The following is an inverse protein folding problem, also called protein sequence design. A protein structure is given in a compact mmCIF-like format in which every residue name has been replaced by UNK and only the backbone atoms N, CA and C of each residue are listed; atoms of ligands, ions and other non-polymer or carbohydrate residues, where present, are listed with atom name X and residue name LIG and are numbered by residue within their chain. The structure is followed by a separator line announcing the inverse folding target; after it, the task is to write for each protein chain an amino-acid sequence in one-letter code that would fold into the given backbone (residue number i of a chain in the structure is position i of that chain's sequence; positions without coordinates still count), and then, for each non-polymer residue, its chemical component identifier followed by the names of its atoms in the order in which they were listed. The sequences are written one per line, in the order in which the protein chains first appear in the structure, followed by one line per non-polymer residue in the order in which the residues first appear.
data_IF_103906263944
#
_entry.id   IF_103906263944
#
_cell.length_a   1.000
_cell.length_b   1.000
_cell.length_c   1.000
_cell.angle_alpha   90.00
_cell.angle_beta   90.00
_cell.angle_gamma   90.00
#
_symmetry.space_group_name_H-M   'P 1'
#
loop_
_entity.id
_entity.type
_entity.pdbx_description
1 polymer ?
#
# COMPACT_ATOMS: atom_id res chain seq x y z
N UNK A 1 -1.66 -13.42 19.72
CA UNK A 1 -1.92 -13.24 20.96
C UNK A 1 -3.86 -13.40 21.08
N UNK A 2 -4.21 -13.11 19.42
CA UNK A 2 -5.91 -13.62 19.42
C UNK A 2 -5.67 -14.79 19.15
N UNK A 3 -4.23 -15.75 19.14
CA UNK A 3 -4.81 -17.24 18.29
C UNK A 3 -5.43 -18.12 19.34
N UNK A 4 -5.89 -18.00 20.64
CA UNK A 4 -6.26 -19.04 21.42
C UNK A 4 -7.77 -18.96 21.36
N UNK A 5 -8.63 -17.79 20.84
CA UNK A 5 -9.88 -17.35 21.16
C UNK A 5 -10.22 -17.92 19.64
N UNK A 6 -9.48 -18.04 18.67
CA UNK A 6 -9.87 -19.20 17.44
C UNK A 6 -9.43 -20.35 16.78
N UNK A 7 -10.16 -21.37 15.87
CA UNK A 7 -9.55 -22.09 15.50
C UNK A 7 -8.34 -22.18 14.73
N UNK A 8 -7.70 -23.12 14.36
CA UNK A 8 -6.53 -23.07 13.59
C UNK A 8 -7.11 -22.95 12.28
N UNK A 9 -6.30 -22.37 11.08
CA UNK A 9 -6.62 -21.70 9.84
C UNK A 9 -7.61 -23.56 9.07
N UNK A 10 -6.86 -24.33 9.35
CA UNK A 10 -6.87 -25.22 8.58
C UNK A 10 -8.72 -26.35 9.27
N UNK A 11 -8.65 -25.51 9.87
CA UNK A 11 -10.16 -26.15 10.83
C UNK A 11 -11.00 -24.68 10.60
N UNK A 12 -10.99 -23.80 9.98
CA UNK A 12 -11.91 -22.66 9.96
C UNK A 12 -12.96 -23.30 9.10
N UNK A 13 -14.16 -23.30 9.61
CA UNK A 13 -15.42 -23.97 9.18
C UNK A 13 -16.75 -22.52 9.57
N UNK A 14 -16.48 -21.55 10.08
CA UNK A 14 -17.59 -20.91 9.87
C UNK A 14 -17.70 -20.06 9.06
N UNK A 15 -19.37 -19.51 8.90
CA UNK A 15 -19.70 -18.66 8.00
C UNK A 15 -19.04 -17.28 8.13
N UNK A 16 -19.26 -16.70 8.90
CA UNK A 16 -17.93 -15.15 9.30
C UNK A 16 -17.14 -15.51 8.88
N UNK A 17 -16.44 -14.47 8.37
CA UNK A 17 -15.58 -14.26 8.16
C UNK A 17 -14.51 -14.28 9.69
N UNK A 18 -12.90 -14.22 9.43
CA UNK A 18 -12.14 -14.33 10.34
C UNK A 18 -11.56 -12.90 10.73
N UNK A 19 -11.71 -12.37 12.07
CA UNK A 19 -10.96 -10.83 12.46
C UNK A 19 -9.67 -10.89 11.18
N UNK A 20 -9.94 -9.81 10.64
CA UNK A 20 -8.42 -9.41 10.02
C UNK A 20 -7.30 -9.59 10.39
N UNK A 21 -6.91 -9.37 11.58
CA UNK A 21 -5.60 -9.49 12.39
C UNK A 21 -5.59 -10.83 11.96
N UNK A 22 -6.04 -11.59 12.65
CA UNK A 22 -5.98 -13.21 12.24
C UNK A 22 -6.18 -13.65 10.89
N UNK A 23 -6.71 -13.42 9.84
CA UNK A 23 -6.55 -13.93 8.52
C UNK A 23 -4.88 -13.28 8.10
N UNK A 24 -4.56 -11.93 8.24
CA UNK A 24 -3.62 -11.52 7.84
C UNK A 24 -2.40 -12.24 8.37
N UNK A 25 -2.44 -12.70 9.70
CA UNK A 25 -1.55 -13.00 10.24
C UNK A 25 -1.11 -14.46 9.55
N UNK A 26 -1.89 -15.27 9.36
CA UNK A 26 -1.64 -16.44 8.45
C UNK A 26 -1.65 -16.39 7.33
N UNK A 27 -1.64 -15.25 6.61
CA UNK A 27 -1.27 -14.81 5.13
C UNK A 27 0.50 -14.67 5.29
N UNK A 28 0.54 -14.04 6.06
CA UNK A 28 2.12 -13.50 6.54
C UNK A 28 2.69 -14.46 6.70
N UNK A 29 2.48 -15.67 7.63
CA UNK A 29 3.26 -16.91 8.06
C UNK A 29 3.49 -17.64 6.61
N UNK A 30 2.21 -17.94 6.00
CA UNK A 30 2.27 -18.83 5.05
C UNK A 30 3.62 -18.12 3.94
N UNK A 31 3.38 -16.96 3.68
CA UNK A 31 4.46 -16.58 2.77
C UNK A 31 5.92 -16.13 3.12
N UNK A 32 6.04 -16.22 4.56
CA UNK A 32 6.92 -16.47 5.35
C UNK A 32 8.26 -17.72 5.09
N UNK A 33 7.15 -18.59 5.42
CA UNK A 33 7.42 -20.47 5.21
C UNK A 33 7.61 -20.64 3.83
N UNK A 34 7.02 -20.06 3.00
CA UNK A 34 7.23 -20.53 1.63
C UNK A 34 8.18 -19.73 0.92
N UNK A 35 8.45 -18.15 1.80
CA UNK A 35 9.53 -17.68 1.36
C UNK A 35 11.03 -18.17 1.38
N UNK A 36 11.10 -18.81 2.48
CA UNK A 36 12.35 -19.96 2.85
C UNK A 36 12.00 -21.07 1.89
N UNK A 37 11.32 -21.40 1.45
CA UNK A 37 11.46 -23.11 0.35
C UNK A 37 11.74 -22.36 -0.59
N UNK A 38 11.44 -21.15 -1.29
CA UNK A 38 11.66 -20.30 -2.71
C UNK A 38 13.34 -19.80 -3.14
N UNK A 39 13.76 -19.15 -1.56
CA UNK A 39 15.17 -19.33 -1.63
C UNK A 39 16.24 -20.36 -1.59
N UNK A 40 15.63 -21.67 -0.95
CA UNK A 40 16.64 -22.37 -0.88
C UNK A 40 16.61 -23.10 -2.37
N UNK A 41 15.31 -22.67 -2.93
CA UNK A 41 15.70 -23.05 -4.83
C UNK A 41 15.99 -22.29 -6.06
N UNK A 42 16.75 -21.26 -5.25
CA UNK A 42 17.40 -20.21 -6.05
C UNK A 42 15.79 -19.34 -6.77
N UNK A 43 14.76 -19.18 -5.95
CA UNK A 43 13.48 -18.49 -6.80
C UNK A 43 13.27 -17.18 -6.04
N UNK A 44 13.01 -16.43 -6.81
CA UNK A 44 12.51 -15.05 -5.93
C UNK A 44 11.45 -15.19 -5.48
N UNK A 45 11.41 -14.05 -4.03
CA UNK A 45 10.32 -14.37 -2.94
C UNK A 45 9.22 -13.53 -3.03
N UNK A 46 8.25 -13.50 -1.98
CA UNK A 46 6.80 -12.54 -2.41
C UNK A 46 6.63 -11.91 -0.88
N UNK A 47 6.01 -10.99 -1.02
CA UNK A 47 5.69 -9.76 -0.25
C UNK A 47 3.95 -9.52 -0.03
N UNK A 48 4.05 -9.30 0.95
CA UNK A 48 2.62 -8.94 1.95
C UNK A 48 2.09 -7.69 1.01
N UNK A 49 1.22 -7.26 0.28
CA UNK A 49 0.80 -5.90 0.52
C UNK A 49 -1.05 -6.22 0.05
N UNK A 50 -1.21 -6.15 1.37
CA UNK A 50 -2.87 -6.41 1.88
C UNK A 50 -3.79 -4.48 1.18
N UNK A 51 -5.10 -5.00 1.00
CA UNK A 51 -5.76 -3.76 1.25
C UNK A 51 -5.85 -3.91 2.83
N UNK A 52 -5.44 -2.35 3.33
CA UNK A 52 -6.11 -1.58 4.70
C UNK A 52 -6.17 -0.46 4.78
N UNK A 53 -7.44 -0.10 6.06
CA UNK A 53 -7.07 1.05 6.34
C UNK A 53 -7.82 2.17 5.50
N UNK A 54 -8.75 1.23 4.23
CA UNK A 54 -9.81 1.43 3.40
C UNK A 54 -10.92 1.89 4.45
N UNK A 55 -11.43 0.81 5.33
CA UNK A 55 -12.96 1.10 5.75
C UNK A 55 -12.48 0.03 6.85
N UNK A 56 -13.57 0.05 7.84
CA UNK A 56 -13.39 -0.91 8.85
C UNK A 56 -12.64 0.16 10.40
N UNK A 57 -11.76 -1.15 10.88
CA UNK A 57 -11.71 -1.06 12.14
C UNK A 57 -9.96 0.06 12.04
N UNK A 58 -9.66 0.71 12.40
CA UNK A 58 -8.53 1.31 12.45
C UNK A 58 -7.18 0.57 13.08
N UNK A 59 -7.83 -0.39 14.01
CA UNK A 59 -6.74 -1.24 14.72
C UNK A 59 -6.13 -2.44 13.71
N UNK A 60 -6.93 -2.75 12.60
CA UNK A 60 -6.40 -2.98 11.12
C UNK A 60 -4.63 -2.75 10.55
N UNK A 61 -4.49 -1.66 10.35
CA UNK A 61 -3.28 -0.94 10.03
C UNK A 61 -2.14 -1.24 11.33
N UNK A 62 -2.47 -1.71 12.35
CA UNK A 62 -1.37 -2.40 13.39
C UNK A 62 -0.94 -3.70 12.77
N UNK A 63 -1.89 -4.51 12.92
CA UNK A 63 -1.81 -5.73 12.12
C UNK A 63 -0.75 -5.65 11.06
N UNK A 64 -1.06 -4.40 9.60
CA UNK A 64 -0.73 -4.28 8.21
C UNK A 64 0.96 -3.84 8.51
N UNK A 65 1.10 -3.24 9.64
CA UNK A 65 2.28 -2.35 10.04
C UNK A 65 3.59 -3.49 10.36
N UNK A 66 2.91 -4.23 11.16
CA UNK A 66 3.83 -5.79 11.50
C UNK A 66 3.97 -6.50 10.77
N UNK A 67 3.14 -6.64 9.54
CA UNK A 67 3.33 -8.08 8.27
C UNK A 67 3.29 -7.97 6.94
N UNK A 68 3.15 -6.42 7.02
CA UNK A 68 2.91 -6.44 5.18
C UNK A 68 4.46 -5.05 4.92
N UNK A 69 4.65 -5.42 3.57
CA UNK A 69 5.72 -4.61 3.38
C UNK A 69 5.02 -3.19 2.45
N UNK A 70 4.05 -3.28 2.14
CA UNK A 70 2.89 -1.86 1.61
C UNK A 70 1.70 -2.49 2.05
N UNK A 71 0.54 -1.31 1.85
CA UNK A 71 -0.65 -1.61 2.03
C UNK A 71 -1.01 -0.47 0.98
N UNK A 72 -2.42 -1.00 0.23
CA UNK A 72 -3.24 -0.50 -0.36
C UNK A 72 -4.10 0.81 0.50
N UNK A 73 -4.87 1.95 0.28
CA UNK A 73 -5.23 3.00 0.61
C UNK A 73 -4.67 3.66 1.82
N UNK A 74 -4.91 2.69 3.35
CA UNK A 74 -4.18 3.77 4.37
C UNK A 74 -5.21 4.57 4.77
N UNK A 75 -6.23 4.92 4.35
CA UNK A 75 -7.42 6.14 4.59
C UNK A 75 -6.91 6.32 6.16
N UNK A 76 -7.70 5.37 6.56
CA UNK A 76 -8.08 5.42 7.92
C UNK A 76 -6.50 6.29 9.18
N UNK A 77 -5.48 5.59 8.29
CA UNK A 77 -4.48 6.50 9.12
C UNK A 77 -4.52 7.80 9.60
N UNK A 78 -5.41 8.80 8.84
CA UNK A 78 -5.72 10.10 9.69
C UNK A 78 -6.37 10.48 10.89
N UNK A 79 -6.83 9.11 10.88
CA UNK A 79 -7.86 9.13 12.43
C UNK A 79 -7.08 8.63 13.34
N UNK A 80 -5.79 8.08 12.87
CA UNK A 80 -4.59 7.11 14.69
C UNK A 80 -3.38 8.13 14.10
N UNK A 81 -3.00 8.91 14.76
CA UNK A 81 -2.21 9.77 14.46
C UNK A 81 -0.22 9.13 14.36
N UNK A 82 -0.71 8.20 15.84
CA UNK A 82 0.58 7.57 16.26
C UNK A 82 0.91 6.32 15.25
N UNK A 83 -0.13 5.59 15.27
CA UNK A 83 0.34 4.82 13.37
C UNK A 83 0.69 5.38 12.29
N UNK A 84 0.08 6.10 12.13
CA UNK A 84 0.57 7.41 11.11
C UNK A 84 2.19 7.82 11.06
N UNK A 85 2.28 7.99 12.15
CA UNK A 85 3.86 8.42 12.37
C UNK A 85 4.80 7.29 12.55
N UNK A 86 4.01 5.98 12.31
CA UNK A 86 4.82 4.86 12.91
C UNK A 86 5.46 4.59 11.26
N UNK A 87 4.18 4.70 10.60
CA UNK A 87 4.20 4.79 8.81
C UNK A 87 5.18 4.88 7.94
N UNK A 88 5.72 6.10 8.84
CA UNK A 88 6.15 7.57 8.23
C UNK A 88 7.30 7.33 8.02
N UNK A 89 8.36 6.90 10.04
CA UNK A 89 9.50 6.70 10.16
C UNK A 89 9.90 5.30 9.22
N UNK A 90 9.15 4.56 9.39
CA UNK A 90 9.53 3.12 8.44
C UNK A 90 8.96 3.28 7.05
N UNK A 91 8.54 4.04 6.56
CA UNK A 91 8.43 4.58 5.14
C UNK A 91 7.81 3.22 4.53
N UNK A 92 6.95 3.06 5.31
CA UNK A 92 5.76 1.38 4.35
C UNK A 92 5.21 2.00 3.09
N UNK A 93 4.89 1.62 2.07
CA UNK A 93 4.45 2.01 1.20
C UNK A 93 2.78 2.46 1.23
N UNK A 94 2.53 3.08 0.77
CA UNK A 94 0.57 3.33 0.59
C UNK A 94 0.31 3.71 -1.16
N UNK A 95 -0.17 2.79 -1.70
CA UNK A 95 -0.87 2.66 -2.78
C UNK A 95 -1.96 3.44 -2.73
N UNK A 96 -2.34 4.85 -3.05
CA UNK A 96 -3.65 5.46 -2.60
C UNK A 96 -4.67 5.62 -4.18
N UNK A 97 -5.49 5.49 -4.24
CA UNK A 97 -6.65 5.58 -5.42
C UNK A 97 -7.86 6.51 -4.86
N UNK A 98 -7.61 7.66 -5.59
CA UNK A 98 -8.35 8.82 -5.22
C UNK A 98 -9.59 8.80 -5.79
N UNK A 99 -9.44 8.27 -7.27
CA UNK A 99 -10.86 8.53 -8.41
C UNK A 99 -11.66 6.92 -7.58
N UNK A 100 -10.99 5.79 -7.10
CA UNK A 100 -12.19 5.04 -6.67
C UNK A 100 -12.54 5.26 -5.35
N UNK A 101 -11.85 6.19 -4.67
CA UNK A 101 -12.58 6.37 -3.15
C UNK A 101 -13.46 7.44 -3.30
N UNK A 102 -13.29 8.23 -4.46
CA UNK A 102 -14.21 9.30 -4.88
C UNK A 102 -15.32 8.70 -5.30
N UNK A 103 -15.36 7.71 -5.93
CA UNK A 103 -16.78 6.36 -6.92
C UNK A 103 -17.20 5.92 -5.55
N UNK A 104 -17.07 5.63 -4.78
CA UNK A 104 -17.13 4.87 -3.80
C UNK A 104 -17.83 5.52 -2.14
N UNK A 105 -16.99 6.25 -1.76
CA UNK A 105 -17.73 6.59 -0.12
C UNK A 105 -17.03 7.94 0.19
N UNK A 106 -15.63 8.38 -0.28
CA UNK A 106 -14.79 9.69 -0.19
C UNK A 106 -14.66 10.40 -0.87
N UNK A 107 -15.31 11.92 -0.95
CA UNK A 107 -15.28 12.87 -2.04
C UNK A 107 -13.59 13.05 -1.33
N UNK A 108 -13.10 14.14 -2.57
CA UNK A 108 -11.39 14.30 -2.89
C UNK A 108 -11.48 15.35 -1.82
N UNK A 109 -11.99 16.07 -1.48
CA UNK A 109 -11.49 17.22 -0.32
C UNK A 109 -11.46 16.49 1.17
N UNK A 110 -12.06 15.25 1.01
CA UNK A 110 -11.85 14.42 2.52
C UNK A 110 -10.66 13.39 2.64
N UNK A 111 -10.00 13.13 1.20
CA UNK A 111 -9.04 12.65 1.09
C UNK A 111 -7.94 12.36 1.58
N UNK A 112 -7.18 11.52 2.35
CA UNK A 112 -6.01 11.98 3.03
C UNK A 112 -4.89 12.10 2.38
N UNK A 113 -4.81 11.84 0.92
CA UNK A 113 -3.88 11.84 0.17
C UNK A 113 -2.70 12.70 -0.16
N UNK A 114 -3.50 14.02 -0.27
CA UNK A 114 -2.36 14.82 -0.39
C UNK A 114 -1.98 15.47 0.71
N UNK A 115 -2.39 15.42 2.01
CA UNK A 115 -2.03 15.48 3.46
C UNK A 115 -0.74 14.46 3.71
N UNK A 116 -0.97 12.80 3.41
CA UNK A 116 -0.37 11.75 3.45
C UNK A 116 1.09 12.36 2.93
N UNK A 117 0.74 12.83 1.34
CA UNK A 117 2.20 13.06 1.04
C UNK A 117 3.13 14.68 1.41
N UNK A 118 2.36 15.63 1.79
CA UNK A 118 2.54 16.59 2.08
C UNK A 118 3.72 16.46 3.75
N UNK A 119 3.37 15.65 4.29
CA UNK A 119 4.15 14.68 5.44
C UNK A 119 5.42 14.21 5.16
N UNK A 120 5.53 13.66 3.94
CA UNK A 120 6.47 12.74 3.73
C UNK A 120 6.24 11.23 4.17
N UNK A 121 4.55 10.62 3.94
CA UNK A 121 4.44 9.61 3.97
C UNK A 121 5.03 9.20 2.44
N UNK A 122 5.43 7.74 2.45
CA UNK A 122 5.90 7.34 1.54
C UNK A 122 4.52 6.63 0.36
N UNK A 123 3.88 7.68 -0.32
CA UNK A 123 2.84 7.31 -0.95
C UNK A 123 2.93 7.70 -2.32
N UNK A 124 2.34 6.53 -2.73
CA UNK A 124 2.44 6.41 -4.87
C UNK A 124 0.47 6.68 -5.26
N UNK A 125 0.37 6.71 -6.70
CA UNK A 125 -0.94 6.79 -6.95
C UNK A 125 -1.22 5.31 -7.97
N UNK A 126 -2.24 4.56 -7.32
CA UNK A 126 -2.80 3.45 -8.21
C UNK A 126 -4.25 3.61 -8.71
N UNK A 127 -4.78 2.84 -9.28
CA UNK A 127 -5.67 3.33 -10.23
C UNK A 127 -7.08 2.15 -9.58
N UNK A 128 -6.57 1.16 -8.45
CA UNK A 128 -7.56 0.08 -8.00
C UNK A 128 -8.04 -0.49 -9.06
N UNK A 129 -9.37 -0.53 -9.28
CA UNK A 129 -10.34 -1.25 -10.48
C UNK A 129 -10.59 -0.21 -11.60
N UNK A 130 -9.43 -0.50 -12.65
CA UNK A 130 -9.84 0.62 -13.47
C UNK A 130 -10.58 -0.08 -14.40
N UNK A 131 -11.54 -0.75 -14.41
CA UNK A 131 -12.26 -1.05 -15.34
C UNK A 131 -14.10 -0.41 -14.77
N UNK A 132 -13.77 -0.52 -13.63
CA UNK A 132 -15.59 0.27 -12.99
C UNK A 132 -15.27 1.85 -13.07
N UNK A 133 -13.32 2.54 -12.79
CA UNK A 133 -13.37 3.64 -12.46
C UNK A 133 -13.06 4.65 -13.28
N UNK A 134 -12.14 3.84 -14.64
CA UNK A 134 -11.59 4.54 -15.87
C UNK A 134 -11.96 5.09 -16.55
N UNK A 135 -12.20 6.10 -17.46
CA UNK A 135 -12.92 6.42 -18.02
C UNK A 135 -12.47 6.55 -19.57
N UNK A 136 -10.91 5.90 -20.01
CA UNK A 136 -10.03 6.08 -20.55
C UNK A 136 -9.39 4.78 -21.25
N UNK A 137 -8.43 4.66 -22.36
CA UNK A 137 -7.67 2.99 -22.47
C UNK A 137 -6.31 3.12 -21.45
N UNK A 138 -5.73 4.82 -20.73
CA UNK A 138 -4.87 5.06 -19.94
C UNK A 138 -5.00 5.41 -18.31
N UNK A 139 -5.57 4.20 -17.64
CA UNK A 139 -6.10 4.47 -16.46
C UNK A 139 -5.26 4.79 -15.60
N UNK A 140 -3.90 4.83 -15.22
CA UNK A 140 -2.66 5.58 -14.50
C UNK A 140 -2.57 6.77 -14.88
N UNK A 141 -2.71 7.44 -16.30
CA UNK A 141 -2.33 8.56 -17.15
C UNK A 141 -3.70 9.56 -16.26
N UNK A 142 -4.97 8.63 -16.33
CA UNK A 142 -6.36 9.38 -15.59
C UNK A 142 -6.40 9.97 -14.53
N UNK A 143 -5.38 8.41 -13.45
CA UNK A 143 -5.23 9.00 -12.10
C UNK A 143 -4.60 9.98 -11.72
N UNK A 144 -3.16 10.12 -12.67
CA UNK A 144 -2.19 11.48 -12.22
C UNK A 144 -2.74 12.51 -12.84
N UNK A 145 -3.84 12.53 -13.92
CA UNK A 145 -4.20 13.74 -14.56
C UNK A 145 -5.26 14.41 -13.46
N UNK A 146 -6.18 13.45 -13.21
CA UNK A 146 -7.36 13.89 -11.90
C UNK A 146 -7.04 14.50 -10.67
N UNK A 147 -6.10 13.64 -10.11
CA UNK A 147 -5.25 14.05 -9.16
C UNK A 147 -4.52 15.19 -8.89
N UNK A 148 -3.64 15.58 -10.37
CA UNK A 148 -2.44 16.99 -9.98
C UNK A 148 -3.72 17.97 -10.43
N UNK A 149 -5.04 17.89 -11.20
CA UNK A 149 -5.80 18.78 -11.19
C UNK A 149 -6.88 19.29 -9.39
N UNK A 150 -7.16 17.95 -9.04
CA UNK A 150 -7.92 18.54 -7.88
C UNK A 150 -7.05 18.92 -6.72
N UNK A 151 -5.42 18.49 -6.74
CA UNK A 151 -4.63 18.37 -5.16
C UNK A 151 -3.36 19.63 -5.75
N UNK A 152 -3.57 19.84 -6.94
CA UNK A 152 -2.87 21.17 -7.65
C UNK A 152 -1.26 20.24 -7.59
N UNK A 153 -1.21 19.44 -8.01
CA UNK A 153 0.23 18.78 -8.01
C UNK A 153 1.20 19.99 -8.83
N UNK A 154 2.00 20.13 -8.65
CA UNK A 154 3.40 20.49 -9.29
C UNK A 154 4.26 19.24 -10.03
N UNK A 155 4.85 19.80 -11.32
CA UNK A 155 5.55 18.23 -12.25
C UNK A 155 6.82 17.33 -11.49
N UNK A 156 7.28 18.51 -10.29
CA UNK A 156 7.70 17.88 -9.30
C UNK A 156 7.51 16.50 -8.49
N UNK A 157 5.90 17.18 -7.96
CA UNK A 157 5.36 15.89 -6.96
C UNK A 157 5.20 14.63 -8.02
N UNK A 158 4.50 15.10 -8.91
CA UNK A 158 4.15 13.87 -9.63
C UNK A 158 5.25 13.09 -9.84
N UNK A 159 6.66 13.36 -10.31
CA UNK A 159 7.71 12.77 -10.61
C UNK A 159 7.87 11.91 -9.42
N UNK A 160 7.79 12.91 -8.06
CA UNK A 160 8.35 11.81 -6.83
C UNK A 160 7.16 10.95 -6.95
N UNK A 161 6.06 11.10 -6.37
CA UNK A 161 5.09 9.85 -6.64
C UNK A 161 5.58 8.93 -7.51
N UNK A 162 5.37 9.07 -8.82
CA UNK A 162 5.85 7.98 -9.68
C UNK A 162 7.18 7.27 -9.70
N UNK A 163 8.42 7.81 -8.80
CA UNK A 163 9.28 7.44 -8.32
C UNK A 163 9.21 6.59 -6.99
N UNK A 164 8.11 6.96 -6.34
CA UNK A 164 7.57 6.24 -4.52
C UNK A 164 7.23 5.02 -5.13
N UNK A 165 6.32 5.19 -7.00
CA UNK A 165 5.56 4.05 -7.34
C UNK A 165 6.44 2.96 -7.72
N UNK A 166 7.57 3.22 -7.92
CA UNK A 166 8.88 2.45 -8.83
C UNK A 166 9.79 1.82 -7.89
N UNK A 167 9.71 2.29 -6.52
CA UNK A 167 10.48 1.80 -4.97
C UNK A 167 9.61 1.27 -4.49
N UNK A 168 8.26 1.56 -4.42
CA UNK A 168 7.24 0.74 -3.75
C UNK A 168 7.04 -1.12 -4.42
N UNK A 169 7.39 -1.05 -5.82
CA UNK A 169 7.50 -2.08 -6.50
C UNK A 169 7.80 -3.37 -6.29
N UNK A 170 7.80 -4.19 -6.32
CA UNK A 170 8.11 -5.45 -6.30
C UNK A 170 9.48 -6.15 -7.92
N UNK A 171 10.09 -4.94 -8.55
CA UNK A 171 10.79 -5.26 -8.98
C UNK A 171 12.02 -5.28 -8.80
N UNK A 172 12.88 -6.24 -9.30
CA UNK A 172 14.57 -6.24 -8.95
C UNK A 172 15.14 -5.28 -9.02
N UNK A 173 16.09 -5.39 -8.34
CA UNK A 173 17.44 -3.89 -7.93
C UNK A 173 17.96 -3.61 -9.28
N UNK A 174 17.78 -4.37 -10.46
CA UNK A 174 18.70 -3.80 -11.46
C UNK A 174 17.51 -3.14 -12.42
N UNK A 175 16.64 -3.78 -12.21
CA UNK A 175 15.25 -2.94 -13.10
C UNK A 175 14.98 -1.77 -12.56
N UNK A 176 15.01 -1.28 -11.35
CA UNK A 176 15.12 0.00 -10.54
C UNK A 176 16.14 0.93 -10.43
N UNK A 177 17.34 -0.01 -10.46
CA UNK A 177 18.67 0.87 -11.39
C UNK A 177 18.42 1.51 -12.85
N UNK A 178 17.48 1.04 -13.66
CA UNK A 178 17.52 1.19 -14.77
C UNK A 178 16.92 2.10 -15.00
N UNK A 179 15.47 2.74 -13.92
CA UNK A 179 14.50 3.41 -14.13
C UNK A 179 14.83 4.74 -13.31
N UNK A 180 15.43 4.64 -12.29
CA UNK A 180 16.08 5.74 -11.31
C UNK A 180 17.75 5.88 -11.36
N UNK A 181 17.62 5.48 -11.75
CA UNK A 181 19.30 5.73 -11.91
C UNK A 181 20.29 4.63 -10.69
N UNK A 182 21.67 5.10 -10.71
CA UNK A 182 22.56 4.08 -10.04
C UNK A 182 22.23 4.22 -8.89
N UNK A 183 21.95 5.64 -8.06
CA UNK A 183 21.76 6.05 -6.73
C UNK A 183 20.60 5.73 -6.43
N UNK A 184 19.54 5.25 -7.08
CA UNK A 184 17.78 5.31 -6.31
C UNK A 184 18.12 5.04 -5.01
N UNK A 185 19.06 4.40 -4.39
CA UNK A 185 18.91 4.10 -2.88
C UNK A 185 19.59 5.30 -1.95
N UNK A 186 20.19 6.20 -2.68
CA UNK A 186 21.11 7.05 -1.76
C UNK A 186 19.86 8.23 -1.10
N UNK A 187 20.02 8.65 0.01
CA UNK A 187 18.81 9.62 0.45
C UNK A 187 19.53 10.92 -0.24
N UNK A 188 19.18 12.44 -0.36
CA UNK A 188 19.56 13.51 -0.42
C UNK A 188 19.34 13.88 -2.09
N UNK A 189 19.78 14.74 -2.15
CA UNK A 189 19.88 15.86 -4.10
C UNK A 189 21.04 15.20 -4.36
N UNK A 190 21.38 14.49 -5.38
CA UNK A 190 22.51 14.30 -6.01
C UNK A 190 21.92 14.46 -7.93
#
# INVERSE_FOLDING_TARGET
IQSRKYPPASEWNSISNPPYSYYLYYLYANIASLNNLRLKNNMNTFVLRPHCGEAGDPEHLISAFLTSYGISHGILLRKVPFIQYLYYLDQIGLAMSPLSNNALFLTYDKNPFYNFFKKGLNVSLSTDDPLQFSYTKEPLIEEYSVAAQIYKLSGVDMCELARNSCLQSGWEANIKKHWLGKNYMKGGVE
#
